data_IF_287308528042
#
_entry.id   IF_287308528042
#
_cell.length_a   1.000
_cell.length_b   1.000
_cell.length_c   1.000
_cell.angle_alpha   90.00
_cell.angle_beta   90.00
_cell.angle_gamma   90.00
#
_symmetry.space_group_name_H-M   'P 1'
#
loop_
_entity.id
_entity.type
_entity.pdbx_description
1 polymer ?
#
# COMPACT_ATOMS: atom_id res chain seq x y z
N UNK A 1 -11.90 3.20 -4.16
CA UNK A 1 -11.10 3.41 -3.58
C UNK A 1 -9.63 2.43 -3.06
N UNK A 2 -9.19 2.63 -2.76
CA UNK A 2 -8.00 1.87 -2.05
C UNK A 2 -7.65 2.41 -0.64
N UNK A 3 -6.87 1.38 -0.09
CA UNK A 3 -6.56 1.47 1.43
C UNK A 3 -4.92 1.37 1.23
N UNK A 4 -4.13 2.66 1.79
CA UNK A 4 -2.94 3.16 2.19
C UNK A 4 -2.27 1.71 3.15
N UNK A 5 -1.74 0.62 3.00
CA UNK A 5 -1.04 -0.29 3.89
C UNK A 5 -0.48 0.38 4.68
N UNK A 6 0.16 1.47 5.14
CA UNK A 6 1.12 2.44 5.72
C UNK A 6 0.09 2.64 6.96
N UNK A 7 -0.46 3.91 6.40
CA UNK A 7 -1.40 4.49 7.42
C UNK A 7 -2.92 3.89 7.79
N UNK A 8 -2.98 3.26 6.62
CA UNK A 8 -4.98 2.39 6.65
C UNK A 8 -5.76 3.75 6.20
N UNK A 9 -5.40 4.72 5.36
CA UNK A 9 -6.57 6.11 5.11
C UNK A 9 -6.46 5.27 3.93
N UNK A 10 -8.36 5.75 3.52
CA UNK A 10 -8.63 5.58 2.03
C UNK A 10 -8.16 6.71 1.19
N UNK A 11 -8.06 6.00 0.15
CA UNK A 11 -7.47 7.39 -1.14
C UNK A 11 -8.28 6.63 -2.51
N UNK A 12 -8.11 7.58 -3.24
CA UNK A 12 -8.98 7.51 -4.78
C UNK A 12 -7.87 7.22 -5.72
N UNK A 13 -8.00 6.59 -6.33
CA UNK A 13 -6.81 5.23 -7.37
C UNK A 13 -6.36 6.29 -8.55
N UNK A 14 -7.38 7.09 -8.78
CA UNK A 14 -7.34 8.12 -9.67
C UNK A 14 -6.22 8.91 -9.79
N UNK A 15 -6.06 9.49 -8.50
CA UNK A 15 -5.03 10.89 -8.41
C UNK A 15 -4.37 10.11 -6.96
N UNK A 16 -4.20 8.98 -6.39
CA UNK A 16 -3.41 8.33 -5.52
C UNK A 16 -1.60 7.87 -6.22
N UNK A 17 -1.07 8.08 -5.28
CA UNK A 17 0.12 7.42 -5.79
C UNK A 17 0.46 6.08 -5.92
N UNK A 18 0.53 5.17 -6.91
CA UNK A 18 0.49 3.60 -6.39
C UNK A 18 2.30 3.19 -6.73
N UNK A 19 2.06 2.01 -6.78
CA UNK A 19 3.68 1.25 -7.01
C UNK A 19 3.28 -0.39 -6.73
N UNK A 20 3.92 -0.69 -8.22
CA UNK A 20 3.43 -2.39 -8.25
C UNK A 20 4.33 -3.24 -7.49
N UNK A 21 4.15 -4.08 -6.43
CA UNK A 21 5.36 -5.23 -5.98
C UNK A 21 4.85 -6.19 -6.01
N UNK A 22 5.57 -7.53 -6.22
CA UNK A 22 5.08 -8.70 -6.68
C UNK A 22 3.69 -8.98 -7.67
N UNK A 23 3.73 -8.02 -8.38
CA UNK A 23 2.22 -7.70 -9.60
C UNK A 23 1.07 -7.24 -8.77
N UNK A 24 1.08 -6.56 -7.92
CA UNK A 24 0.08 -5.91 -6.92
C UNK A 24 0.16 -4.86 -6.65
N UNK A 25 -0.85 -3.63 -7.61
CA UNK A 25 -0.91 -2.66 -7.41
C UNK A 25 -1.23 -1.78 -5.76
N UNK A 26 -0.31 -1.28 -5.14
CA UNK A 26 -0.70 -0.71 -3.88
C UNK A 26 -0.73 0.81 -4.06
N UNK A 27 -1.73 1.37 -3.29
CA UNK A 27 -2.20 2.77 -3.25
C UNK A 27 -1.80 3.28 -2.19
N UNK A 28 -1.25 4.50 -2.01
CA UNK A 28 -0.82 5.58 -0.80
C UNK A 28 -1.70 7.29 -0.99
N UNK A 29 -1.56 7.48 -0.62
CA UNK A 29 -2.16 8.50 0.36
C UNK A 29 -1.16 9.80 -0.30
N UNK A 30 0.12 9.16 -0.12
CA UNK A 30 1.12 10.53 -0.12
C UNK A 30 2.95 9.83 -0.56
N UNK A 31 3.19 10.81 -0.80
CA UNK A 31 4.78 10.21 -1.41
C UNK A 31 5.25 9.63 -0.62
N UNK A 32 5.17 10.05 0.61
CA UNK A 32 6.32 9.85 2.10
C UNK A 32 5.41 8.07 2.28
N UNK A 33 4.40 7.43 2.26
CA UNK A 33 3.69 6.22 2.71
C UNK A 33 4.28 5.49 1.27
N UNK A 34 4.27 6.00 0.24
CA UNK A 34 4.67 4.71 -1.36
C UNK A 34 6.12 4.75 -0.94
N UNK A 35 7.08 5.73 -0.74
CA UNK A 35 8.41 5.54 0.02
C UNK A 35 8.72 4.78 1.01
N UNK A 36 8.23 4.70 2.36
CA UNK A 36 8.54 4.04 3.38
C UNK A 36 7.89 2.47 2.97
N UNK A 37 6.83 2.26 2.12
CA UNK A 37 6.18 0.69 1.37
C UNK A 37 7.29 0.68 1.03
N UNK A 38 7.82 1.38 -0.29
CA UNK A 38 8.97 0.98 -0.98
C UNK A 38 10.23 0.81 -0.32
N UNK A 39 10.34 1.21 0.65
CA UNK A 39 11.78 0.49 1.72
C UNK A 39 11.47 -0.59 2.24
N UNK A 40 10.17 -0.54 3.08
CA UNK A 40 9.73 -1.99 4.14
C UNK A 40 8.68 -2.66 3.71
N UNK A 41 8.01 -3.35 2.20
CA UNK A 41 6.96 -2.99 1.33
C UNK A 41 6.43 -4.88 2.63
N UNK A 42 7.32 -5.49 2.67
CA UNK A 42 7.17 -6.78 3.51
C UNK A 42 6.51 -6.30 4.59
N UNK A 43 7.09 -5.47 5.74
CA UNK A 43 6.56 -5.44 7.01
C UNK A 43 4.88 -4.79 7.15
N UNK A 44 5.10 -4.27 6.02
CA UNK A 44 3.42 -3.47 5.87
C UNK A 44 2.72 -4.09 5.40
N UNK A 45 2.76 -5.46 4.52
CA UNK A 45 2.35 -6.66 3.85
C UNK A 45 2.14 -8.02 4.61
N UNK A 46 2.72 -8.26 5.76
CA UNK A 46 3.19 -9.12 6.71
C UNK A 46 1.55 -9.24 7.75
N UNK A 47 1.62 -7.79 8.38
CA UNK A 47 0.64 -7.01 8.85
C UNK A 47 -0.86 -6.89 8.56
N UNK A 48 -1.18 -7.65 6.62
CA UNK A 48 -2.22 -8.19 6.25
C UNK A 48 -2.44 -9.20 6.20
N UNK A 49 -1.79 -10.19 5.85
CA UNK A 49 -1.60 -11.52 5.51
C UNK A 49 -2.00 -12.32 6.94
N UNK A 50 -3.25 -12.09 6.37
CA UNK A 50 -4.35 -13.35 7.57
C UNK A 50 -5.74 -13.04 6.83
N UNK A 51 -5.81 -14.13 5.92
CA UNK A 51 -6.76 -14.86 5.34
C UNK A 51 -6.15 -15.20 4.05
N UNK A 52 -5.71 -16.45 3.84
CA UNK A 52 -5.83 -18.02 3.01
C UNK A 52 -7.64 -17.85 2.94
N UNK A 53 -8.36 -17.85 2.10
CA UNK A 53 -9.60 -18.52 2.30
C UNK A 53 -9.63 -19.42 0.61
#
# INVERSE_FOLDING_TARGET
MAVDPVCGMSVERENAFHVSWNGVDYYFCAKGCRDEFANDAEKYLAGKESSPQ
#
